data_IF_088239204897
#
_entry.id   IF_088239204897
#
_cell.length_a   1.000
_cell.length_b   1.000
_cell.length_c   1.000
_cell.angle_alpha   90.00
_cell.angle_beta   90.00
_cell.angle_gamma   90.00
#
_symmetry.space_group_name_H-M   'P 1'
#
loop_
_entity.id
_entity.type
_entity.pdbx_description
1 polymer ?
#
# COMPACT_ATOMS: atom_id res chain seq x y z
N UNK A 1 2.49 1.45 12.70
CA UNK A 1 2.75 1.68 11.10
C UNK A 1 1.59 0.49 11.03
N UNK A 2 1.82 -0.79 11.21
CA UNK A 2 0.71 -1.90 11.04
C UNK A 2 -0.41 -1.63 10.58
N UNK A 3 -0.67 -1.21 11.71
CA UNK A 3 -2.79 -0.84 12.31
C UNK A 3 -2.93 -0.17 10.81
N UNK A 4 -2.13 1.13 10.54
CA UNK A 4 -2.46 2.01 9.53
C UNK A 4 -2.91 1.43 8.01
N UNK A 5 -1.85 0.62 8.02
CA UNK A 5 -2.02 0.28 7.33
C UNK A 5 -3.07 -0.95 6.80
N UNK A 6 -3.40 -1.59 7.60
CA UNK A 6 -4.80 -2.41 7.82
C UNK A 6 -5.83 -1.83 7.59
N UNK A 7 -6.08 -0.66 8.67
CA UNK A 7 -7.41 -0.42 8.91
C UNK A 7 -7.13 1.11 7.70
N UNK A 8 -6.27 1.62 7.42
CA UNK A 8 -6.53 3.48 6.50
C UNK A 8 -6.24 2.80 5.25
N UNK A 9 -5.61 2.33 5.20
CA UNK A 9 -5.27 1.98 3.73
C UNK A 9 -5.61 0.37 2.08
N UNK A 10 -6.23 0.14 3.47
CA UNK A 10 -6.83 -1.18 2.81
C UNK A 10 -8.28 -0.97 2.21
N UNK A 11 -8.78 -1.30 1.01
CA UNK A 11 -10.00 -0.92 1.00
C UNK A 11 -11.11 -2.53 1.46
N UNK A 12 -12.45 -1.57 1.03
CA UNK A 12 -13.36 -2.96 1.60
C UNK A 12 -13.38 -4.08 -0.01
N UNK A 13 -12.87 -3.96 -0.55
CA UNK A 13 -12.86 -4.39 -1.72
C UNK A 13 -11.49 -5.44 -2.24
N UNK A 14 -10.48 -4.70 -1.28
CA UNK A 14 -9.25 -5.10 -1.10
C UNK A 14 -8.02 -4.71 -2.01
N UNK A 15 -8.56 -3.18 -2.23
CA UNK A 15 -7.77 -2.41 -2.84
C UNK A 15 -6.72 -1.93 -1.69
N UNK A 16 -5.42 -1.53 -2.18
CA UNK A 16 -4.43 -0.87 -1.81
C UNK A 16 -4.31 0.26 -2.12
N UNK A 17 -5.29 1.59 -0.72
CA UNK A 17 -5.25 3.33 -1.19
C UNK A 17 -3.40 3.63 -1.15
N UNK A 18 -3.27 5.10 -1.17
CA UNK A 18 -2.28 5.50 -0.72
C UNK A 18 -1.17 4.85 -1.05
N UNK A 19 -0.69 4.44 -2.26
CA UNK A 19 0.24 3.65 -3.30
C UNK A 19 0.48 4.53 -4.40
N UNK A 20 1.76 5.38 -3.86
CA UNK A 20 2.05 5.67 -5.10
C UNK A 20 2.67 5.41 -6.21
N UNK A 21 2.05 6.03 -7.31
CA UNK A 21 1.93 5.64 -8.95
C UNK A 21 3.53 5.18 -9.23
N UNK A 22 4.48 4.77 -10.27
CA UNK A 22 5.60 4.94 -11.00
C UNK A 22 5.85 6.49 -11.67
N UNK A 23 7.35 6.93 -11.21
CA UNK A 23 7.48 8.25 -11.89
C UNK A 23 8.83 8.49 -12.01
N UNK A 24 9.31 9.46 -12.40
CA UNK A 24 11.08 9.75 -12.39
C UNK A 24 11.62 10.75 -10.96
N UNK A 25 10.33 11.29 -10.26
CA UNK A 25 10.36 11.99 -9.29
C UNK A 25 9.20 12.04 -8.51
N UNK A 26 9.07 12.41 -7.14
CA UNK A 26 8.05 11.92 -6.32
C UNK A 26 6.73 12.98 -6.67
N UNK A 27 6.95 13.75 -7.27
CA UNK A 27 5.88 14.89 -8.11
C UNK A 27 5.09 14.09 -8.55
N UNK A 28 5.75 13.24 -9.69
CA UNK A 28 4.70 12.74 -11.21
C UNK A 28 3.67 11.78 -10.60
N UNK A 29 3.29 11.07 -9.64
CA UNK A 29 2.02 10.53 -8.82
C UNK A 29 1.74 11.31 -8.08
N UNK A 30 1.75 12.56 -7.70
CA UNK A 30 1.16 13.08 -6.73
C UNK A 30 0.02 13.90 -7.10
N UNK A 31 -1.37 14.26 -6.43
CA UNK A 31 -1.34 13.59 -4.92
C UNK A 31 -1.73 12.30 -4.90
N UNK A 32 -0.98 11.81 -3.98
CA UNK A 32 -1.56 10.41 -3.58
C UNK A 32 -2.61 10.33 -1.91
N UNK A 33 -3.91 9.69 -2.23
CA UNK A 33 -4.67 9.65 -1.55
C UNK A 33 -5.63 7.72 -1.74
N UNK A 34 -6.45 7.81 -0.70
CA UNK A 34 -7.14 6.47 -0.61
C UNK A 34 -7.81 6.11 -1.62
N UNK A 35 -8.32 7.00 -2.62
CA UNK A 35 -9.06 6.73 -3.95
C UNK A 35 -7.72 6.66 -4.85
N UNK A 36 -6.68 6.75 -4.88
CA UNK A 36 -5.84 6.85 -6.28
C UNK A 36 -5.22 5.27 -6.35
N UNK A 37 -6.05 4.96 -7.68
CA UNK A 37 -5.23 3.64 -9.01
C UNK A 37 -3.84 4.07 -9.26
N UNK A 38 -2.71 3.64 -8.92
CA UNK A 38 -1.78 3.75 -9.19
C UNK A 38 -1.62 2.60 -11.03
N UNK A 39 -0.88 3.18 -12.36
CA UNK A 39 -0.86 2.49 -13.07
C UNK A 39 -0.16 0.68 -12.93
N UNK A 40 0.78 0.55 -11.32
CA UNK A 40 1.31 -0.80 -11.50
C UNK A 40 0.92 -0.41 -10.26
N UNK A 41 0.16 -1.30 -9.49
CA UNK A 41 0.26 -1.57 -7.61
C UNK A 41 0.83 -2.89 -7.10
N UNK A 42 1.60 -3.41 -8.17
CA UNK A 42 2.01 -4.90 -7.62
C UNK A 42 3.23 -5.10 -6.50
N UNK A 43 4.24 -3.67 -6.80
CA UNK A 43 5.04 -3.50 -5.75
C UNK A 43 4.63 -3.19 -4.26
N UNK A 44 3.81 -2.24 -4.32
CA UNK A 44 2.96 -2.01 -2.93
C UNK A 44 2.30 -3.03 -2.85
N UNK A 45 1.72 -3.93 -3.32
CA UNK A 45 0.47 -5.27 -2.69
C UNK A 45 1.63 -6.29 -2.42
N UNK A 46 3.01 -6.26 -2.91
CA UNK A 46 3.93 -7.29 -2.71
C UNK A 46 4.99 -7.13 -1.73
N UNK A 47 5.14 -5.62 -1.43
CA UNK A 47 5.73 -5.01 0.01
C UNK A 47 4.53 -5.38 1.25
N UNK A 48 3.21 -4.76 0.78
CA UNK A 48 2.21 -5.17 1.89
C UNK A 48 2.69 -6.20 2.74
N UNK A 49 2.44 -7.45 1.72
CA UNK A 49 2.12 -9.15 2.10
C UNK A 49 3.25 -9.33 2.70
N UNK A 50 4.69 -8.77 2.00
CA UNK A 50 5.65 -9.23 3.22
C UNK A 50 5.61 -8.79 4.20
N UNK A 51 5.33 -7.19 4.89
CA UNK A 51 5.42 -7.14 5.65
C UNK A 51 4.09 -7.73 6.88
N UNK A 52 2.57 -8.33 6.04
CA UNK A 52 2.09 -9.48 6.95
C UNK A 52 2.90 -10.47 7.04
N UNK A 53 3.36 -10.88 6.60
CA UNK A 53 4.06 -12.28 6.65
C UNK A 53 4.87 -11.85 8.01
N UNK A 54 5.48 -11.26 7.90
CA UNK A 54 6.68 -10.47 9.55
C UNK A 54 6.11 -10.54 10.65
N UNK A 55 4.79 -9.94 10.28
CA UNK A 55 3.88 -9.38 11.80
C UNK A 55 3.06 -10.57 11.70
N UNK A 56 2.91 -11.66 11.08
CA UNK A 56 2.39 -12.64 11.50
C UNK A 56 3.03 -13.35 12.34
N UNK A 57 4.67 -14.09 11.74
CA UNK A 57 5.69 -14.21 12.50
C UNK A 57 5.54 -13.97 13.94
N UNK A 58 5.66 -12.77 14.37
CA UNK A 58 5.95 -11.65 15.07
C UNK A 58 5.61 -11.97 16.56
N UNK A 59 3.87 -12.41 15.98
CA UNK A 59 2.75 -12.80 16.66
C UNK A 59 2.80 -14.56 17.56
N UNK A 60 3.69 -14.98 17.24
CA UNK A 60 4.21 -16.32 17.41
C UNK A 60 4.63 -15.87 18.75
#
# INVERSE_FOLDING_TARGET
AWNAMVKDAVHPDGMLGFVQGTGKEPKDSQPVSYTNIPDFEDYGLGCFLLAGSEVYQLKK
#
